data_IF_754036924880
#
_entry.id   IF_754036924880
#
_cell.length_a   1.000
_cell.length_b   1.000
_cell.length_c   1.000
_cell.angle_alpha   90.00
_cell.angle_beta   90.00
_cell.angle_gamma   90.00
#
_symmetry.space_group_name_H-M   'P 1'
#
loop_
_entity.id
_entity.type
_entity.pdbx_description
1 polymer ?
#
# COMPACT_ATOMS: atom_id res chain seq x y z
N UNK A 1 -12.26 6.01 -13.25
CA UNK A 1 -11.16 5.93 -11.96
C UNK A 1 -11.55 5.22 -10.97
N UNK A 2 -10.85 4.20 -10.26
CA UNK A 2 -11.08 3.27 -9.36
C UNK A 2 -10.16 3.24 -8.31
N UNK A 3 -10.13 1.65 -7.66
CA UNK A 3 -8.76 1.26 -6.54
C UNK A 3 -7.48 1.17 -7.42
N UNK A 4 -6.71 1.46 -6.94
CA UNK A 4 -5.39 0.74 -6.56
C UNK A 4 -5.05 -0.25 -5.94
N UNK A 5 -4.61 -1.86 -6.67
CA UNK A 5 -4.65 -2.82 -6.13
C UNK A 5 -3.31 -3.90 -6.04
N UNK A 6 -2.31 -3.30 -5.02
CA UNK A 6 -0.71 -4.26 -5.46
C UNK A 6 -0.99 -5.45 -4.54
N UNK A 7 -0.84 -6.45 -5.05
CA UNK A 7 -0.79 -8.02 -4.30
C UNK A 7 -0.55 -8.98 -4.79
N UNK A 8 -0.04 -9.63 -3.81
CA UNK A 8 0.85 -10.86 -4.65
C UNK A 8 1.58 -10.99 -5.33
N UNK A 9 2.82 -10.11 -5.17
CA UNK A 9 4.01 -9.92 -6.40
C UNK A 9 5.08 -10.45 -5.45
N UNK A 10 5.46 -11.55 -6.45
CA UNK A 10 6.82 -12.57 -5.79
C UNK A 10 8.12 -11.48 -6.16
N UNK A 11 8.47 -10.73 -7.11
CA UNK A 11 9.54 -10.26 -7.66
C UNK A 11 9.39 -8.86 -7.63
N UNK A 12 10.86 -8.40 -8.09
CA UNK A 12 11.26 -6.77 -7.86
C UNK A 12 11.01 -6.39 -9.46
N UNK A 13 9.89 -5.99 -9.51
CA UNK A 13 9.92 -5.67 -11.42
C UNK A 13 9.82 -4.03 -10.82
N UNK A 14 9.74 -3.62 -12.45
CA UNK A 14 9.77 -2.07 -12.70
C UNK A 14 8.15 -1.85 -12.67
N UNK A 15 8.47 -0.84 -11.52
CA UNK A 15 7.05 -0.08 -11.15
C UNK A 15 6.76 1.14 -11.46
N UNK A 16 8.24 1.73 -12.73
CA UNK A 16 7.98 3.35 -12.61
C UNK A 16 6.85 3.69 -13.37
N UNK A 17 5.84 2.92 -14.06
CA UNK A 17 4.57 3.36 -13.85
C UNK A 17 3.54 4.08 -13.14
N UNK A 18 4.09 3.82 -11.72
CA UNK A 18 2.92 3.88 -10.82
C UNK A 18 3.45 5.11 -10.47
N UNK A 19 4.80 5.69 -10.48
CA UNK A 19 5.38 7.16 -10.23
C UNK A 19 4.68 8.31 -10.96
N UNK A 20 3.83 8.29 -11.77
CA UNK A 20 2.40 9.16 -13.15
C UNK A 20 1.14 9.22 -12.32
N UNK A 21 0.89 8.67 -11.12
CA UNK A 21 -0.39 8.69 -10.83
C UNK A 21 -0.14 9.76 -9.60
N UNK A 22 -1.15 10.36 -9.71
CA UNK A 22 -1.56 11.57 -8.88
C UNK A 22 -3.00 11.88 -7.87
N UNK A 23 -3.67 10.48 -8.27
CA UNK A 23 -5.22 10.18 -8.07
C UNK A 23 -5.43 9.29 -7.84
N UNK A 24 -6.40 8.36 -6.60
CA UNK A 24 -6.88 7.35 -6.36
C UNK A 24 -8.57 8.05 -6.01
N UNK A 25 -9.34 7.35 -7.30
CA UNK A 25 -10.65 8.25 -6.42
C UNK A 25 -11.24 6.81 -5.85
N UNK A 26 -10.49 5.48 -5.54
CA UNK A 26 -11.24 4.06 -4.33
C UNK A 26 -10.26 4.54 -3.42
N UNK A 27 -9.97 2.97 -3.19
CA UNK A 27 -8.67 2.91 -2.29
C UNK A 27 -8.14 2.49 -2.42
N UNK A 28 -6.44 2.25 -1.95
CA UNK A 28 -5.29 2.09 -2.34
C UNK A 28 -5.22 0.76 -1.11
N UNK A 29 -5.25 -0.69 -1.94
CA UNK A 29 -4.30 -2.09 -1.00
C UNK A 29 -3.11 -2.17 -1.38
N UNK A 30 -2.17 -2.83 -0.82
CA UNK A 30 -1.15 -3.22 -0.71
C UNK A 30 -0.71 -4.33 0.05
N UNK A 31 -0.82 -5.59 -0.42
CA UNK A 31 -0.66 -6.69 0.56
C UNK A 31 -0.22 -8.08 0.38
N UNK A 32 0.80 -8.58 0.71
CA UNK A 32 1.11 -9.48 0.12
C UNK A 32 2.07 -9.73 -0.65
N UNK A 33 2.88 -8.58 -0.89
CA UNK A 33 4.03 -8.18 -1.80
C UNK A 33 5.71 -8.52 -0.95
N UNK A 34 6.28 -9.13 -2.34
CA UNK A 34 7.98 -9.33 -1.66
C UNK A 34 9.07 -8.45 -2.44
N UNK A 35 8.34 -7.05 -2.80
CA UNK A 35 9.30 -6.04 -3.26
C UNK A 35 10.10 -5.18 -2.03
N UNK A 36 10.81 -4.25 -2.47
CA UNK A 36 11.07 -3.01 -1.56
C UNK A 36 10.61 -1.99 -1.61
N UNK A 37 9.97 -1.44 -2.52
CA UNK A 37 9.79 -0.16 -2.96
C UNK A 37 8.35 0.13 -3.99
N UNK A 38 7.48 0.81 -4.13
CA UNK A 38 6.32 1.76 -4.77
C UNK A 38 6.84 2.99 -5.10
N UNK A 39 6.61 3.54 -5.88
CA UNK A 39 7.27 4.82 -6.56
C UNK A 39 6.12 5.39 -6.60
N UNK A 40 5.28 5.93 -5.46
CA UNK A 40 4.09 6.63 -5.14
C UNK A 40 4.65 7.85 -5.14
N UNK A 41 5.79 8.72 -5.33
CA UNK A 41 6.02 10.20 -5.13
C UNK A 41 5.41 11.36 -5.43
N UNK A 42 4.63 11.12 -6.74
CA UNK A 42 3.37 12.06 -7.26
C UNK A 42 1.94 11.91 -6.94
N UNK A 43 1.92 10.34 -5.93
CA UNK A 43 -0.03 10.26 -5.49
C UNK A 43 0.34 11.62 -4.22
N UNK A 44 -1.33 12.50 -4.59
CA UNK A 44 -1.36 13.38 -3.77
C UNK A 44 -2.68 13.22 -3.04
N UNK A 45 -3.68 12.35 -3.89
CA UNK A 45 -5.27 12.01 -2.80
C UNK A 45 -5.28 10.44 -3.21
N UNK A 46 -5.84 10.12 -1.90
CA UNK A 46 -6.55 9.04 -1.96
C UNK A 46 -8.23 9.35 -1.59
N UNK A 47 -9.20 9.68 -2.55
CA UNK A 47 -10.46 10.11 -2.58
C UNK A 47 -11.13 9.35 -1.44
N UNK A 48 -11.52 7.89 -1.36
CA UNK A 48 -12.17 7.30 -0.81
C UNK A 48 -13.31 7.40 -1.03
N UNK A 49 -13.83 7.38 -2.84
CA UNK A 49 -15.57 6.47 -2.97
C UNK A 49 -15.53 5.58 -2.67
N UNK A 50 -15.06 4.44 -2.82
CA UNK A 50 -15.00 3.20 -2.30
C UNK A 50 -14.32 2.93 -0.87
N UNK A 51 -14.53 2.37 -0.38
CA UNK A 51 -13.56 1.88 0.88
C UNK A 51 -13.05 0.38 1.43
N UNK A 52 -11.44 0.19 1.45
CA UNK A 52 -11.36 -1.76 1.87
C UNK A 52 -11.89 -1.99 3.40
N UNK A 53 -12.59 -3.19 2.89
CA UNK A 53 -12.95 -3.74 3.88
C UNK A 53 -13.80 -3.17 5.04
N UNK A 54 -13.12 -2.79 6.39
CA UNK A 54 -13.53 -1.99 7.49
C UNK A 54 -13.74 -0.10 7.17
N UNK A 55 -13.71 -0.31 6.00
CA UNK A 55 -13.82 1.37 5.70
C UNK A 55 -12.23 2.13 5.52
N UNK A 56 -11.50 1.57 4.85
CA UNK A 56 -10.10 2.02 4.97
C UNK A 56 -9.85 2.73 3.66
N UNK A 57 -9.53 3.53 3.22
CA UNK A 57 -8.83 4.07 2.18
C UNK A 57 -7.65 3.62 1.40
N UNK A 58 -6.68 3.32 2.67
CA UNK A 58 -5.46 3.01 2.71
C UNK A 58 -5.00 1.81 3.21
N UNK A 59 -5.14 0.45 3.24
CA UNK A 59 -4.53 -0.84 3.16
C UNK A 59 -2.94 -1.41 2.83
N UNK A 60 -2.25 -1.27 3.92
CA UNK A 60 -1.05 -1.98 3.81
C UNK A 60 -0.92 -3.19 4.82
N UNK A 61 -0.53 -4.45 4.66
CA UNK A 61 -0.53 -5.70 5.25
C UNK A 61 0.44 -6.64 4.84
N UNK A 62 1.05 -7.17 5.46
CA UNK A 62 1.97 -8.62 5.07
C UNK A 62 2.29 -8.82 3.93
N UNK A 63 3.44 -7.45 4.05
CA UNK A 63 4.56 -7.19 2.73
C UNK A 63 5.87 -7.57 2.84
N UNK A 64 6.09 -8.79 3.63
CA UNK A 64 7.28 -8.77 4.38
C UNK A 64 8.55 -9.68 3.38
N UNK A 65 9.46 -10.22 3.72
CA UNK A 65 10.45 -10.46 2.95
C UNK A 65 10.21 -12.06 2.77
N UNK A 66 10.06 -12.97 1.86
CA UNK A 66 9.75 -14.01 1.16
C UNK A 66 11.09 -15.01 2.04
N UNK A 67 12.16 -14.64 1.46
CA UNK A 67 13.57 -15.41 1.62
C UNK A 67 14.71 -13.76 1.53
N UNK A 68 15.76 -13.79 2.58
CA UNK A 68 16.07 -12.47 2.63
C UNK A 68 16.04 -11.11 2.66
N UNK A 69 16.09 -10.16 2.51
CA UNK A 69 15.88 -8.46 2.61
C UNK A 69 14.76 -8.23 2.00
N UNK A 70 13.94 -8.69 0.83
CA UNK A 70 13.07 -8.09 0.50
C UNK A 70 11.48 -8.13 0.66
N UNK A 71 11.10 -6.92 1.45
CA UNK A 71 10.28 -6.64 2.29
C UNK A 71 10.08 -5.50 1.79
N UNK A 72 8.83 -4.73 2.10
CA UNK A 72 8.25 -3.54 1.65
C UNK A 72 8.84 -2.70 2.59
N UNK A 73 9.72 -1.88 2.36
CA UNK A 73 10.18 -0.51 3.06
C UNK A 73 9.72 0.73 3.05
N UNK A 74 9.32 1.19 1.92
CA UNK A 74 8.90 2.77 1.38
C UNK A 74 7.84 2.60 0.07
N UNK A 75 7.21 3.27 0.57
CA UNK A 75 5.68 3.77 -0.47
C UNK A 75 5.85 4.75 -1.25
N UNK A 76 7.08 5.48 -1.24
CA UNK A 76 7.03 7.02 -1.45
C UNK A 76 5.56 7.95 -1.44
N UNK A 77 4.90 7.82 -0.40
CA UNK A 77 3.84 8.66 -0.78
C UNK A 77 4.31 10.08 0.21
N UNK A 78 5.06 10.67 -0.08
CA UNK A 78 5.87 11.73 -0.22
C UNK A 78 5.05 13.11 -0.77
N UNK A 79 4.13 13.16 -0.95
CA UNK A 79 3.17 14.28 -1.35
C UNK A 79 2.18 14.07 -1.51
N UNK A 80 1.48 12.80 -0.39
CA UNK A 80 -0.16 12.69 0.08
C UNK A 80 -0.40 13.65 0.92
N UNK A 81 -1.67 14.93 0.79
CA UNK A 81 -1.87 15.64 1.04
C UNK A 81 -3.42 15.13 1.99
N UNK A 82 -3.77 14.66 2.93
CA UNK A 82 -5.17 14.17 3.55
C UNK A 82 -6.11 13.45 2.59
N UNK A 83 -6.46 12.77 3.58
CA UNK A 83 -7.78 11.88 3.10
C UNK A 83 -8.82 12.81 3.34
N UNK A 84 -9.44 13.29 2.41
CA UNK A 84 -10.56 14.43 2.39
C UNK A 84 -11.97 12.73 3.15
N UNK A 85 -12.03 12.96 4.61
CA UNK A 85 -13.22 12.84 5.49
C UNK A 85 -14.12 11.76 5.10
N UNK A 86 -13.56 10.54 5.57
CA UNK A 86 -14.54 9.48 6.31
C UNK A 86 -13.84 8.54 6.02
N UNK A 87 -13.26 7.57 7.49
CA UNK A 87 -12.38 6.32 6.99
C UNK A 87 -11.12 6.51 7.60
N UNK A 88 -11.10 6.41 9.47
CA UNK A 88 -10.59 6.34 10.36
C UNK A 88 -9.48 4.97 9.54
N UNK A 89 -8.53 4.93 9.23
CA UNK A 89 -6.92 3.64 9.64
C UNK A 89 -5.88 3.89 8.45
N UNK A 90 -5.00 4.36 9.68
CA UNK A 90 -3.69 4.01 9.58
C UNK A 90 -4.06 1.95 9.73
N UNK A 91 -3.82 1.26 8.65
CA UNK A 91 -4.21 -0.55 9.18
C UNK A 91 -2.77 -0.46 9.95
N UNK A 92 -3.04 -1.93 10.92
CA UNK A 92 -2.33 -2.06 11.90
C UNK A 92 -1.33 -3.55 11.39
N UNK A 93 0.20 -3.20 11.62
CA UNK A 93 1.58 -4.49 11.74
C UNK A 93 0.89 -5.17 12.59
N UNK A 94 0.15 -6.33 12.75
CA UNK A 94 0.03 -7.31 13.28
C UNK A 94 0.70 -8.57 12.44
N UNK A 95 1.83 -9.15 12.95
CA UNK A 95 2.46 -10.10 12.28
C UNK A 95 3.71 -10.72 13.03
N UNK A 96 4.07 -10.33 14.00
CA UNK A 96 5.72 -10.98 14.87
C UNK A 96 4.70 -12.23 15.74
N UNK A 97 4.11 -12.96 15.30
CA UNK A 97 4.00 -14.02 15.87
C UNK A 97 4.96 -14.94 16.37
N UNK A 98 5.87 -14.98 17.30
CA UNK A 98 6.61 -15.44 17.72
C UNK A 98 6.41 -17.02 17.90
N UNK A 99 6.61 -17.96 17.52
CA UNK A 99 6.36 -19.52 17.74
C UNK A 99 7.93 -20.03 17.96
N UNK A 100 7.96 -19.79 19.49
CA UNK A 100 9.39 -20.56 19.77
C UNK A 100 8.49 -21.95 20.06
N UNK A 101 9.36 -23.18 19.28
CA UNK A 101 9.29 -24.38 19.39
C UNK A 101 11.02 -25.14 19.40
#
# INVERSE_FOLDING_TARGET
MGNLEITQIESDWDFSFLGTIREVTGYILIAMNHFRQLPLEQLRVIRGNSLYDRGFALSVFLNYPKQGSNGLQHLGLTHLTGEERRGEGVVEERGRGGGSG
#
